data_IF_348901875834
#
_entry.id   IF_348901875834
#
_cell.length_a   1.000
_cell.length_b   1.000
_cell.length_c   1.000
_cell.angle_alpha   90.00
_cell.angle_beta   90.00
_cell.angle_gamma   90.00
#
_symmetry.space_group_name_H-M   'P 1'
#
loop_
_entity.id
_entity.type
_entity.pdbx_description
1 polymer ?
#
# COMPACT_ATOMS: atom_id res chain seq x y z
N UNK A 1 6.84 -18.17 4.86
CA UNK A 1 5.97 -17.62 6.10
C UNK A 1 5.11 -17.34 5.25
N UNK A 2 3.64 -17.18 6.09
CA UNK A 2 2.34 -17.34 5.68
C UNK A 2 1.88 -16.05 6.16
N UNK A 3 1.91 -14.52 5.12
CA UNK A 3 1.62 -13.37 5.93
C UNK A 3 0.17 -13.24 5.31
N UNK A 4 -0.73 -12.61 5.90
CA UNK A 4 -1.97 -11.92 6.11
C UNK A 4 -1.74 -10.31 5.69
N UNK A 5 -1.92 -10.05 4.73
CA UNK A 5 -2.15 -8.37 4.67
C UNK A 5 -3.57 -7.50 4.33
N UNK A 6 -3.52 -6.26 5.02
CA UNK A 6 -4.60 -5.45 5.01
C UNK A 6 -3.97 -3.97 4.36
N UNK A 7 -4.77 -3.43 3.78
CA UNK A 7 -4.59 -2.22 3.68
C UNK A 7 -6.10 -1.69 3.41
N UNK A 8 -6.46 -0.87 3.91
CA UNK A 8 -7.82 0.53 4.52
C UNK A 8 -7.33 1.86 4.36
N UNK A 9 -5.70 2.45 3.50
CA UNK A 9 -5.41 3.37 3.25
C UNK A 9 -5.96 4.34 2.27
N UNK A 10 -7.00 3.99 1.92
CA UNK A 10 -7.85 4.47 0.66
C UNK A 10 -9.50 4.37 0.76
N UNK A 11 -9.92 4.31 -0.27
CA UNK A 11 -11.80 3.83 -0.31
C UNK A 11 -11.67 2.32 -0.54
N UNK A 12 -10.70 1.52 -1.03
CA UNK A 12 -10.71 0.10 -1.07
C UNK A 12 -10.05 -0.39 0.09
N UNK A 13 -10.67 -1.40 0.62
CA UNK A 13 -10.61 -2.69 1.40
C UNK A 13 -9.78 -3.52 0.68
N UNK A 14 -8.43 -3.79 1.22
CA UNK A 14 -7.98 -5.02 0.37
C UNK A 14 -7.40 -5.98 1.33
N UNK A 15 -7.39 -6.84 1.01
CA UNK A 15 -6.80 -7.84 2.04
C UNK A 15 -6.11 -8.97 1.41
N UNK A 16 -5.20 -9.82 1.91
CA UNK A 16 -4.60 -11.08 0.65
C UNK A 16 -3.99 -11.52 1.82
N UNK A 17 -3.62 -12.90 1.34
CA UNK A 17 -2.67 -14.57 2.44
C UNK A 17 -1.70 -14.38 1.05
N UNK A 18 -0.40 -14.80 1.65
CA UNK A 18 0.38 -15.09 0.27
C UNK A 18 1.19 -16.02 1.62
N UNK A 19 1.82 -17.20 0.63
CA UNK A 19 2.80 -17.79 1.04
C UNK A 19 3.92 -17.54 0.63
N UNK A 20 5.01 -16.86 1.57
CA UNK A 20 6.40 -16.72 1.26
C UNK A 20 5.95 -15.62 0.00
N UNK A 21 6.35 -15.62 -1.47
CA UNK A 21 5.78 -14.96 -2.97
C UNK A 21 4.86 -15.49 -2.73
N UNK A 22 4.16 -16.63 -3.18
CA UNK A 22 3.33 -16.88 -4.08
C UNK A 22 1.52 -16.15 -2.78
N UNK A 23 0.85 -15.45 -3.70
CA UNK A 23 -0.52 -14.99 -3.64
C UNK A 23 -1.33 -15.99 -3.37
N UNK A 24 -2.13 -16.71 -2.48
CA UNK A 24 -2.87 -17.81 -2.31
C UNK A 24 -4.48 -16.84 -2.87
N UNK A 25 -4.68 -16.07 -1.92
CA UNK A 25 -5.86 -15.15 -2.09
C UNK A 25 -6.04 -13.53 -2.06
N UNK A 26 -6.30 -12.91 -2.91
CA UNK A 26 -7.06 -11.31 -2.41
C UNK A 26 -8.38 -10.88 -2.70
N UNK A 27 -9.28 -10.25 -1.69
CA UNK A 27 -9.89 -9.47 -2.02
C UNK A 27 -9.81 -7.85 -2.25
N UNK A 28 -10.31 -7.45 -2.91
CA UNK A 28 -10.18 -6.03 -3.41
C UNK A 28 -11.63 -5.18 -4.02
N UNK A 29 -11.82 -4.55 -2.75
CA UNK A 29 -13.57 -4.10 -2.81
C UNK A 29 -13.36 -2.86 -2.46
N UNK A 30 -14.14 -1.82 -3.40
CA UNK A 30 -14.09 -0.89 -3.21
C UNK A 30 -15.35 -0.56 -2.48
N UNK A 31 -15.38 0.18 -1.26
CA UNK A 31 -16.99 0.24 0.14
C UNK A 31 -17.32 1.55 0.45
N UNK A 32 -15.96 2.75 -0.25
CA UNK A 32 -16.26 4.28 0.04
C UNK A 32 -15.73 4.30 1.22
N UNK A 33 -16.21 4.47 2.28
CA UNK A 33 -15.82 4.93 3.76
C UNK A 33 -15.92 3.99 4.69
N UNK A 34 -16.79 2.43 4.26
CA UNK A 34 -17.16 1.47 5.52
C UNK A 34 -16.54 0.23 5.44
N UNK A 35 -14.98 0.73 5.64
CA UNK A 35 -13.81 -0.38 6.11
C UNK A 35 -14.68 -0.68 7.70
N UNK A 36 -15.20 -0.39 8.57
CA UNK A 36 -15.32 -0.89 9.70
C UNK A 36 -16.34 -2.18 9.76
N UNK A 37 -17.30 -2.17 8.61
CA UNK A 37 -18.35 -3.25 8.45
C UNK A 37 -17.64 -3.92 7.60
N UNK A 38 -16.61 -3.94 6.63
CA UNK A 38 -16.74 -4.63 5.35
C UNK A 38 -15.05 -5.36 5.83
N UNK A 39 -14.39 -5.18 6.75
CA UNK A 39 -12.97 -5.56 6.72
C UNK A 39 -12.79 -7.07 7.19
N UNK A 40 -13.63 -7.20 8.71
CA UNK A 40 -13.66 -8.40 9.20
C UNK A 40 -14.42 -9.56 8.36
N UNK A 41 -15.68 -9.39 8.02
CA UNK A 41 -16.36 -10.00 6.62
C UNK A 41 -15.15 -10.29 5.74
N UNK A 42 -14.51 -9.65 5.40
CA UNK A 42 -13.68 -10.01 4.44
C UNK A 42 -12.72 -10.98 4.93
N UNK A 43 -11.72 -10.53 5.63
CA UNK A 43 -10.97 -11.84 6.59
C UNK A 43 -11.06 -12.91 7.16
N UNK A 44 -12.75 -13.21 7.07
CA UNK A 44 -13.36 -14.26 7.37
C UNK A 44 -13.34 -15.22 6.49
N UNK A 45 -13.95 -14.41 5.32
CA UNK A 45 -13.91 -15.19 3.97
C UNK A 45 -12.68 -15.53 3.11
N UNK A 46 -11.98 -14.90 3.72
CA UNK A 46 -10.20 -15.16 2.98
C UNK A 46 -9.76 -16.63 3.72
N UNK A 47 -9.81 -16.34 4.91
CA UNK A 47 -9.46 -17.37 5.55
C UNK A 47 -9.96 -18.97 5.46
N UNK A 48 -11.42 -18.77 5.55
CA UNK A 48 -12.74 -19.90 5.09
C UNK A 48 -12.26 -20.41 3.64
N UNK A 49 -12.05 -19.60 2.34
CA UNK A 49 -11.89 -19.42 1.20
C UNK A 49 -10.81 -20.60 1.12
N UNK A 50 -9.45 -20.35 1.76
CA UNK A 50 -8.51 -20.71 1.24
C UNK A 50 -8.22 -22.12 2.57
N UNK A 51 -9.27 -21.91 3.59
CA UNK A 51 -8.99 -23.49 4.50
C UNK A 51 -7.95 -23.44 5.28
N UNK A 52 -7.20 -22.33 5.50
CA UNK A 52 -6.18 -21.59 6.54
C UNK A 52 -6.80 -21.23 7.63
N UNK A 53 -5.64 -21.78 9.06
CA UNK A 53 -6.32 -21.56 9.98
C UNK A 53 -5.42 -20.03 10.71
N UNK A 54 -6.13 -19.45 11.46
CA UNK A 54 -5.43 -18.33 12.13
C UNK A 54 -4.24 -18.50 12.76
N UNK A 55 -4.09 -19.99 12.88
CA UNK A 55 -2.99 -20.14 13.98
C UNK A 55 -2.06 -20.69 12.83
N UNK A 56 -2.07 -20.75 11.82
CA UNK A 56 -1.04 -20.82 10.83
C UNK A 56 -0.49 -19.24 10.51
N UNK A 57 -1.02 -18.63 10.79
CA UNK A 57 0.05 -17.23 10.35
C UNK A 57 0.89 -16.65 10.94
N UNK A 58 1.99 -16.40 10.61
CA UNK A 58 3.20 -16.29 11.18
C UNK A 58 3.20 -14.61 11.23
N UNK A 59 2.86 -13.70 10.36
CA UNK A 59 3.16 -12.30 10.20
C UNK A 59 1.73 -11.57 9.88
N UNK A 60 1.03 -10.57 10.20
CA UNK A 60 0.29 -9.81 9.79
C UNK A 60 0.94 -8.50 9.01
N UNK A 61 0.87 -7.56 7.74
CA UNK A 61 1.06 -6.69 7.36
C UNK A 61 0.05 -5.59 7.08
N UNK A 62 0.79 -4.54 7.78
CA UNK A 62 -0.60 -3.55 7.40
C UNK A 62 -0.10 -2.15 6.53
N UNK A 63 -0.76 -1.94 5.88
CA UNK A 63 -0.27 -0.21 5.50
C UNK A 63 -0.36 0.87 6.26
N UNK A 64 0.92 1.90 6.90
CA UNK A 64 0.88 2.77 8.18
C UNK A 64 0.75 3.67 7.21
N UNK A 65 0.08 4.21 6.31
CA UNK A 65 0.15 5.51 5.35
C UNK A 65 1.03 5.91 4.57
N UNK A 66 0.98 6.85 3.91
CA UNK A 66 0.34 8.17 3.98
C UNK A 66 -1.38 7.62 3.66
N UNK A 67 -2.42 8.16 3.99
CA UNK A 67 -3.85 7.85 3.65
C UNK A 67 -4.94 8.12 4.32
N UNK A 68 -6.19 7.61 4.18
CA UNK A 68 -7.46 8.07 5.32
C UNK A 68 -6.87 7.47 6.43
N UNK A 69 -7.21 8.27 7.39
CA UNK A 69 -6.89 8.62 8.42
C UNK A 69 -7.82 7.75 9.61
N UNK A 70 -9.65 7.60 9.10
CA UNK A 70 -10.18 6.57 9.96
C UNK A 70 -10.13 5.45 9.10
N UNK A 71 -9.60 5.23 8.02
CA UNK A 71 -9.32 4.19 7.20
C UNK A 71 -8.44 3.26 7.50
N UNK A 72 -6.73 3.81 8.10
CA UNK A 72 -5.87 3.45 8.61
C UNK A 72 -5.79 3.04 10.11
N UNK A 73 -6.57 4.04 10.79
CA UNK A 73 -6.79 3.59 12.48
C UNK A 73 -7.61 1.95 12.31
N UNK A 74 -8.74 1.89 11.69
CA UNK A 74 -9.52 0.79 11.65
C UNK A 74 -8.80 -0.44 11.24
N UNK A 75 -7.96 -0.44 10.20
CA UNK A 75 -6.72 -1.66 9.36
C UNK A 75 -5.81 -1.53 10.85
N UNK A 76 -4.99 -0.48 11.65
CA UNK A 76 -4.55 -0.90 12.52
C UNK A 76 -4.67 -1.31 13.85
N UNK A 77 -5.61 -0.82 14.15
CA UNK A 77 -6.29 -1.38 15.30
C UNK A 77 -6.74 -2.96 15.19
N UNK A 78 -7.39 -3.20 13.80
CA UNK A 78 -7.44 -4.57 13.68
C UNK A 78 -6.33 -5.39 13.64
N UNK A 79 -5.17 -5.13 12.80
CA UNK A 79 -4.06 -5.99 12.71
C UNK A 79 -3.59 -6.26 14.02
N UNK A 80 -3.46 -5.22 15.09
CA UNK A 80 -2.71 -5.30 16.17
C UNK A 80 -3.63 -6.16 17.44
N UNK A 81 -4.99 -6.50 17.17
CA UNK A 81 -5.86 -7.37 17.70
C UNK A 81 -6.05 -8.95 17.35
N UNK A 82 -5.63 -9.09 16.28
CA UNK A 82 -5.42 -9.94 15.46
C UNK A 82 -3.90 -10.43 16.05
N UNK A 83 -2.65 -9.65 15.84
CA UNK A 83 -1.71 -10.53 15.75
C UNK A 83 -1.45 -10.36 17.68
N UNK A 84 -1.74 -9.80 18.31
CA UNK A 84 -1.98 -10.13 19.57
C UNK A 84 -2.55 -11.38 19.90
N UNK A 85 -3.89 -11.66 19.57
CA UNK A 85 -4.56 -12.52 19.88
C UNK A 85 -4.38 -13.89 19.04
N UNK A 86 -3.64 -13.99 17.96
CA UNK A 86 -2.76 -14.77 17.23
C UNK A 86 -1.32 -15.37 17.28
N UNK A 87 -0.88 -14.67 18.16
CA UNK A 87 -0.13 -14.27 18.77
C UNK A 87 1.94 -14.71 17.45
N UNK A 88 1.01 -14.03 16.74
CA UNK A 88 1.68 -13.71 15.45
C UNK A 88 2.52 -12.56 14.96
N UNK A 89 3.27 -12.18 14.46
CA UNK A 89 4.31 -10.93 13.89
C UNK A 89 3.22 -9.87 13.50
N UNK A 90 3.64 -8.54 13.37
CA UNK A 90 2.85 -7.42 13.07
C UNK A 90 4.35 -6.79 11.88
N UNK A 91 3.97 -5.97 11.11
CA UNK A 91 4.82 -5.13 10.30
C UNK A 91 3.76 -4.26 9.88
N UNK A 92 3.99 -2.83 9.79
CA UNK A 92 3.83 -1.97 8.86
C UNK A 92 4.87 -1.31 7.51
N UNK A 93 3.69 -1.27 6.88
CA UNK A 93 4.33 -0.95 4.84
C UNK A 93 3.90 0.84 5.03
N UNK A 94 4.75 1.21 4.12
CA UNK A 94 4.21 2.57 3.39
C UNK A 94 3.42 2.59 2.49
N UNK A 95 2.15 3.26 2.32
CA UNK A 95 1.30 3.29 1.55
C UNK A 95 1.26 3.24 0.21
N UNK A 96 2.68 4.71 -0.20
CA UNK A 96 3.11 5.13 -1.41
C UNK A 96 3.61 4.11 -2.30
N UNK A 97 4.94 3.24 -0.69
CA UNK A 97 5.70 1.98 -1.60
C UNK A 97 5.32 0.76 -2.25
N UNK A 98 4.03 0.93 -1.10
CA UNK A 98 2.99 -0.64 -1.69
C UNK A 98 2.24 -0.28 -3.25
N UNK A 99 2.07 0.97 -3.26
CA UNK A 99 1.36 1.35 -5.09
C UNK A 99 2.38 1.25 -5.66
N UNK A 100 3.64 2.07 -5.22
CA UNK A 100 4.99 1.53 -6.38
C UNK A 100 5.08 0.42 -6.92
N UNK A 101 4.94 -0.79 -5.81
CA UNK A 101 5.00 -2.48 -6.13
C UNK A 101 4.24 -2.62 -6.52
N UNK A 102 2.88 -2.50 -7.38
CA UNK A 102 2.04 -2.85 -7.99
C UNK A 102 2.37 -2.98 -9.64
N UNK A 103 3.69 -2.13 -9.66
CA UNK A 103 4.42 -1.69 -11.14
C UNK A 103 5.56 -1.78 -11.43
N UNK A 104 6.14 -3.30 -11.24
CA UNK A 104 7.32 -3.97 -11.40
C UNK A 104 7.99 -3.76 -12.75
N UNK A 105 7.76 -2.43 -13.04
CA UNK A 105 8.63 -1.68 -14.24
C UNK A 105 9.81 -0.68 -14.30
N UNK A 106 10.75 -1.58 -14.80
CA UNK A 106 12.14 -0.93 -14.86
C UNK A 106 12.17 0.74 -15.85
N UNK A 107 12.64 1.44 -15.64
CA UNK A 107 13.17 2.43 -16.94
C UNK A 107 12.18 3.06 -16.86
N UNK A 108 11.19 3.78 -15.55
CA UNK A 108 10.35 4.67 -15.36
C UNK A 108 10.64 4.89 -13.80
N UNK A 109 10.18 6.44 -13.78
CA UNK A 109 9.89 6.90 -12.56
C UNK A 109 8.54 6.69 -11.81
N UNK A 110 8.01 6.03 -11.04
CA UNK A 110 7.07 5.65 -10.40
C UNK A 110 6.68 7.03 -9.26
N UNK A 111 5.74 7.61 -9.55
CA UNK A 111 4.84 8.55 -8.56
C UNK A 111 3.91 8.05 -8.19
N UNK A 112 3.97 7.67 -6.96
CA UNK A 112 2.24 7.41 -6.32
C UNK A 112 1.87 8.92 -5.37
N UNK A 113 0.18 9.07 -5.81
CA UNK A 113 0.14 10.14 -4.97
C UNK A 113 -1.13 9.62 -4.50
N UNK A 114 -1.42 10.61 -3.23
CA UNK A 114 -2.48 10.36 -2.35
C UNK A 114 -2.81 11.82 -1.84
N UNK A 115 -4.34 11.73 -1.95
CA UNK A 115 -4.98 13.15 -1.68
C UNK A 115 -4.76 13.72 -0.40
N UNK A 116 -3.83 14.70 -0.18
CA UNK A 116 -3.63 15.23 1.34
C UNK A 116 -4.52 16.46 1.56
N UNK A 117 -5.49 16.44 1.43
CA UNK A 117 -6.75 17.18 1.20
C UNK A 117 -6.05 18.59 1.13
N UNK A 118 -7.10 19.88 1.03
CA UNK A 118 -6.84 21.39 0.67
C UNK A 118 -5.84 21.81 -0.60
N UNK A 119 -6.27 20.74 -1.79
CA UNK A 119 -5.44 20.70 -2.86
C UNK A 119 -3.79 20.25 -2.97
N UNK A 120 -3.28 19.44 -1.86
CA UNK A 120 -2.05 18.98 -1.72
C UNK A 120 -2.03 17.62 -2.75
N UNK A 121 -1.12 17.33 -2.35
CA UNK A 121 -0.97 15.42 -2.37
C UNK A 121 0.33 14.91 -1.66
N UNK A 122 -0.01 13.87 -1.01
CA UNK A 122 1.21 13.06 -0.52
C UNK A 122 2.17 12.49 -1.98
N UNK A 123 3.27 12.77 -1.90
CA UNK A 123 4.04 12.21 -2.98
C UNK A 123 5.23 11.50 -2.75
N UNK A 124 5.57 10.54 -2.84
CA UNK A 124 7.49 9.76 -3.48
C UNK A 124 7.78 9.34 -4.71
N UNK A 125 8.61 9.56 -4.65
CA UNK A 125 9.37 9.21 -6.25
C UNK A 125 10.19 7.78 -5.61
N UNK A 126 9.73 7.06 -6.64
CA UNK A 126 10.30 5.09 -6.55
C UNK A 126 10.90 4.73 -8.13
N UNK A 127 11.70 4.15 -8.02
CA UNK A 127 12.21 3.22 -9.82
C UNK A 127 12.41 2.22 -9.19
N UNK A 128 12.52 0.92 -9.82
CA UNK A 128 12.57 -0.56 -9.98
C UNK A 128 14.53 -0.38 -10.52
N UNK A 129 15.03 -0.88 -10.08
CA UNK A 129 16.59 -1.09 -10.62
C UNK A 129 16.91 -2.63 -9.97
N UNK A 130 16.99 -3.85 -11.12
CA UNK A 130 17.69 -4.76 -10.85
C UNK A 130 16.81 -5.69 -9.90
N UNK A 131 15.26 -5.39 -9.88
CA UNK A 131 14.25 -6.20 -9.84
C UNK A 131 13.93 -5.46 -8.25
N UNK A 132 14.85 -4.62 -7.65
CA UNK A 132 14.62 -3.96 -6.23
C UNK A 132 13.73 -2.79 -6.59
N UNK A 133 12.74 -2.40 -5.91
CA UNK A 133 12.50 -0.58 -5.46
C UNK A 133 12.92 -0.10 -4.88
N UNK A 134 13.65 0.99 -5.42
CA UNK A 134 14.27 1.94 -5.14
C UNK A 134 14.09 3.32 -4.70
N UNK A 135 13.71 3.94 -3.38
CA UNK A 135 13.62 5.39 -3.45
C UNK A 135 13.99 5.90 -4.02
N UNK A 136 14.04 7.08 -4.74
CA UNK A 136 14.32 8.41 -5.49
C UNK A 136 13.85 9.48 -4.71
N UNK A 137 13.23 9.87 -4.42
CA UNK A 137 12.74 11.34 -3.34
C UNK A 137 11.90 10.78 -2.29
N UNK A 138 11.88 10.87 -0.94
CA UNK A 138 10.49 10.35 -0.07
C UNK A 138 9.91 11.36 0.08
N UNK A 139 8.83 10.94 0.92
CA UNK A 139 7.21 11.31 1.14
C UNK A 139 7.74 12.86 1.08
N UNK A 140 6.53 13.64 0.54
CA UNK A 140 6.60 15.00 0.77
C UNK A 140 5.00 15.44 0.57
N UNK A 141 4.31 16.39 1.12
CA UNK A 141 3.35 16.88 0.86
C UNK A 141 3.53 17.92 -0.34
N UNK A 142 3.18 18.17 -1.19
CA UNK A 142 3.05 18.83 -2.44
C UNK A 142 1.81 19.34 -3.10
N UNK A 143 1.96 20.90 -3.60
CA UNK A 143 0.74 20.93 -4.53
C UNK A 143 1.02 20.81 -5.51
N UNK A 144 0.25 20.52 -6.76
CA UNK A 144 -0.17 20.16 -8.30
C UNK A 144 0.89 20.11 -9.02
N UNK A 145 1.69 22.06 -8.66
CA UNK A 145 2.41 22.33 -9.54
C UNK A 145 3.85 21.67 -8.80
N UNK A 146 4.27 21.80 -7.64
CA UNK A 146 5.44 21.77 -7.36
C UNK A 146 5.40 19.67 -7.30
N UNK A 147 3.87 18.84 -7.44
CA UNK A 147 4.39 17.32 -8.27
C UNK A 147 4.69 17.08 -9.61
N UNK A 148 4.05 18.21 -10.41
CA UNK A 148 5.26 18.11 -11.78
C UNK A 148 6.01 19.06 -11.88
N UNK A 149 6.52 19.25 -11.32
CA UNK A 149 7.96 19.91 -11.19
C UNK A 149 9.18 19.05 -10.52
N UNK A 150 8.86 18.26 -9.70
CA UNK A 150 9.51 17.18 -8.82
C UNK A 150 9.74 15.80 -10.03
N UNK A 151 8.43 16.01 -10.97
CA UNK A 151 8.75 14.93 -11.69
C UNK A 151 9.56 15.25 -12.92
N UNK A 152 9.48 16.67 -13.45
CA UNK A 152 9.91 16.84 -14.68
C UNK A 152 11.74 17.16 -14.16
N UNK A 153 11.76 17.57 -12.96
CA UNK A 153 12.91 17.67 -12.51
C UNK A 153 14.29 16.23 -12.82
N UNK A 154 13.59 15.01 -12.37
CA UNK A 154 14.04 13.35 -12.83
C UNK A 154 14.86 13.59 -14.37
N UNK A 155 14.22 14.49 -15.05
CA UNK A 155 14.19 14.09 -16.53
C UNK A 155 14.64 12.99 -17.42
N UNK A 156 13.39 11.68 -16.47
CA UNK A 156 13.36 11.11 -17.17
C UNK A 156 11.45 10.43 -17.36
N UNK A 157 11.21 9.35 -17.87
CA UNK A 157 9.87 8.72 -18.23
C UNK A 157 9.35 8.45 -16.90
N UNK A 158 7.96 9.30 -16.59
CA UNK A 158 7.31 8.90 -15.29
C UNK A 158 6.15 8.20 -15.12
N UNK A 159 5.24 7.33 -14.55
CA UNK A 159 4.42 7.42 -14.01
C UNK A 159 3.82 7.63 -12.82
N UNK A 160 2.59 8.32 -12.83
CA UNK A 160 1.97 8.62 -12.22
C UNK A 160 0.84 7.61 -11.67
N UNK A 161 0.57 7.41 -9.98
CA UNK A 161 -0.26 6.38 -9.79
C UNK A 161 -1.18 6.63 -8.27
N UNK A 162 -2.12 6.09 -8.11
CA UNK A 162 -2.72 6.64 -6.86
C UNK A 162 -4.30 7.04 -7.31
N UNK A 163 -4.04 8.39 -6.36
CA UNK A 163 -5.79 9.15 -6.59
C UNK A 163 -5.48 10.53 -7.43
N UNK A 164 -5.06 10.05 -8.76
CA UNK A 164 -4.81 10.40 -9.32
C UNK A 164 -6.11 11.49 -10.80
N UNK A 165 -6.59 11.11 -10.30
CA UNK A 165 -8.19 11.48 -10.98
C UNK A 165 -7.72 13.46 -11.30
N UNK A 166 -8.37 14.09 -10.22
CA UNK A 166 -7.80 15.71 -10.10
C UNK A 166 -6.74 15.98 -11.22
N UNK A 167 -5.45 14.96 -11.41
CA UNK A 167 -4.36 15.16 -11.82
C UNK A 167 -4.65 15.06 -13.16
N UNK A 168 -5.46 14.14 -14.00
CA UNK A 168 -5.72 14.28 -15.20
C UNK A 168 -6.44 15.21 -16.28
N UNK A 169 -6.92 16.08 -15.42
CA UNK A 169 -7.27 17.38 -16.08
C UNK A 169 -6.20 18.21 -16.33
N UNK A 170 -5.09 18.17 -16.29
CA UNK A 170 -3.72 18.70 -16.05
C UNK A 170 -2.85 18.56 -17.46
N UNK A 171 -2.31 19.53 -18.28
CA UNK A 171 -1.51 19.08 -19.58
C UNK A 171 -0.41 18.54 -18.43
N UNK A 172 -0.24 17.40 -18.43
CA UNK A 172 1.46 16.96 -18.25
C UNK A 172 2.12 16.93 -19.32
N UNK A 173 2.98 16.80 -19.18
CA UNK A 173 4.38 16.92 -20.28
C UNK A 173 4.26 15.82 -20.71
N UNK A 174 4.93 15.31 -22.01
CA UNK A 174 4.83 14.14 -22.38
C UNK A 174 5.73 12.53 -22.19
N UNK A 175 6.38 13.29 -21.34
CA UNK A 175 6.78 12.06 -20.39
C UNK A 175 6.53 12.00 -19.32
N UNK A 176 5.86 11.98 -19.25
CA UNK A 176 4.60 11.89 -17.65
C UNK A 176 3.28 11.72 -17.88
N UNK A 177 3.15 10.32 -17.71
CA UNK A 177 1.93 9.56 -17.71
C UNK A 177 1.25 9.07 -16.86
N UNK A 178 -0.30 8.45 -16.94
CA UNK A 178 -1.24 7.90 -15.75
C UNK A 178 -0.88 6.45 -16.04
N UNK A 179 -0.40 5.83 -14.78
CA UNK A 179 -1.20 4.06 -14.97
C UNK A 179 -2.13 3.68 -15.06
N UNK A 180 -2.31 2.59 -15.60
CA UNK A 180 -3.72 2.38 -15.85
C UNK A 180 -4.75 1.88 -14.92
N UNK A 181 -6.20 2.42 -14.61
CA UNK A 181 -6.78 2.55 -13.76
C UNK A 181 -6.61 0.90 -12.83
N UNK A 182 -6.41 -0.02 -13.77
CA UNK A 182 -6.62 -1.47 -12.90
C UNK A 182 -5.08 -1.39 -12.39
N UNK A 183 -4.01 -0.12 -12.07
CA UNK A 183 -3.18 -0.88 -11.35
C UNK A 183 -2.67 0.48 -10.32
N UNK A 184 -3.86 1.58 -10.37
CA UNK A 184 -3.42 2.73 -9.48
C UNK A 184 -3.86 2.41 -7.72
N UNK A 185 -4.78 1.80 -7.54
CA UNK A 185 -5.29 1.09 -6.31
C UNK A 185 -4.00 0.46 -5.18
N UNK A 186 -4.30 0.78 -4.51
CA UNK A 186 -3.11 -0.03 -2.98
C UNK A 186 -3.99 -1.70 -3.18
N UNK A 187 -2.93 -2.57 -2.93
CA UNK A 187 -3.35 -4.28 -3.10
C UNK A 187 -2.52 -4.36 -1.72
N UNK A 188 -3.22 -5.15 -1.12
CA UNK A 188 -2.53 -6.21 0.02
C UNK A 188 -1.82 -6.89 -0.45
N UNK A 189 -1.72 -7.49 -1.29
CA UNK A 189 -0.50 -8.47 -2.27
C UNK A 189 0.46 -7.90 -2.16
N UNK A 190 0.69 -6.75 -2.69
CA UNK A 190 1.77 -5.41 -2.51
C UNK A 190 2.27 -5.41 -0.86
N UNK A 191 1.50 -5.22 -0.56
CA UNK A 191 1.83 -4.84 1.24
C UNK A 191 2.12 -6.49 1.55
N UNK A 192 1.83 -7.41 1.58
CA UNK A 192 2.50 -8.49 2.35
C UNK A 192 3.92 -8.83 1.82
N UNK A 193 4.03 -8.52 0.14
CA UNK A 193 5.64 -9.28 -0.84
C UNK A 193 6.26 -8.14 0.05
N UNK A 194 6.35 -6.42 0.07
CA UNK A 194 6.98 -5.78 0.80
C UNK A 194 6.90 -6.15 2.22
N UNK A 195 6.38 -6.37 2.83
CA UNK A 195 6.44 -6.66 4.75
C UNK A 195 7.27 -8.00 5.00
N UNK A 196 7.41 -9.32 3.51
CA UNK A 196 7.89 -10.31 3.54
C UNK A 196 9.55 -9.46 3.38
N UNK A 197 9.68 -8.76 2.69
CA UNK A 197 10.91 -8.15 2.00
C UNK A 197 11.61 -7.29 3.30
N UNK A 198 10.62 -6.22 3.99
CA UNK A 198 11.52 -5.65 5.18
C UNK A 198 11.75 -6.15 6.58
N UNK A 199 10.44 -7.11 6.53
CA UNK A 199 10.44 -7.74 8.09
C UNK A 199 11.57 -7.78 8.53
N UNK A 200 11.92 -7.63 9.97
CA UNK A 200 13.19 -8.10 10.72
C UNK A 200 12.60 -8.44 12.09
N UNK A 201 12.75 -9.99 12.26
CA UNK A 201 12.44 -10.17 13.24
C UNK A 201 12.83 -9.91 14.52
N UNK A 202 14.14 -9.10 14.69
CA UNK A 202 14.71 -8.79 15.96
C UNK A 202 13.90 -7.26 16.16
N UNK A 203 13.60 -6.78 14.69
CA UNK A 203 13.46 -5.20 14.94
C UNK A 203 11.68 -4.76 15.78
N UNK A 204 10.97 -6.04 15.07
CA UNK A 204 9.15 -5.79 14.43
C UNK A 204 8.94 -6.84 16.21
N UNK A 205 9.33 -6.61 16.68
CA UNK A 205 9.13 -7.28 18.32
C UNK A 205 7.99 -6.59 18.84
N UNK A 206 7.69 -5.66 18.66
CA UNK A 206 6.69 -4.33 19.30
C UNK A 206 5.25 -4.79 18.02
N UNK A 207 4.41 -5.54 18.80
CA UNK A 207 2.84 -5.65 18.38
C UNK A 207 2.18 -4.52 18.38
N UNK A 208 2.30 -3.52 19.51
CA UNK A 208 1.78 -2.15 19.50
C UNK A 208 3.05 -0.67 19.85
N UNK A 209 2.34 0.12 18.98
CA UNK A 209 3.26 1.02 19.23
C UNK A 209 3.56 1.54 17.77
N UNK A 210 2.68 1.05 16.43
CA UNK A 210 3.13 1.52 15.05
C UNK A 210 1.90 2.46 15.41
N UNK A 211 2.48 3.98 14.61
CA UNK A 211 1.87 5.53 14.80
C UNK A 211 1.23 5.18 12.93
N UNK A 212 0.00 5.81 12.97
CA UNK A 212 -0.61 5.65 10.99
C UNK A 212 0.08 6.95 10.91
#
# INVERSE_FOLDING_TARGET
MLTLAIDTATKVCSVALCRDQELLATYDISMGMTHSEGLLPQLEQLLQRTKISKEEIDLIAISMGPGSFTGLRIGLATAEAMAYTWKCHLHGVNTLKALAYNIPLEGFVLSPVLDAQKGNYYQALYQWRQGQLVELAPLAVVSKTELVERLQATGQQALLLGECKKLAKLELPEHIKLAPQSLIMPKASSVALLALAEYDPEADKQIFGLEP
#
